data_IF_795673076848
#
_entry.id   IF_795673076848
#
_cell.length_a   1.000
_cell.length_b   1.000
_cell.length_c   1.000
_cell.angle_alpha   90.00
_cell.angle_beta   90.00
_cell.angle_gamma   90.00
#
_symmetry.space_group_name_H-M   'P 1'
#
loop_
_entity.id
_entity.type
_entity.pdbx_description
1 polymer ?
#
# COMPACT_ATOMS: atom_id res chain seq x y z
N UNK A 1 11.29 20.86 -12.49
CA UNK A 1 10.22 21.72 -11.82
C UNK A 1 9.59 20.73 -10.82
N UNK A 2 9.27 21.99 -9.83
CA UNK A 2 8.82 21.50 -8.71
C UNK A 2 7.56 21.68 -8.96
N UNK A 3 6.62 21.03 -8.26
CA UNK A 3 5.42 21.30 -8.35
C UNK A 3 4.64 21.23 -6.89
N UNK A 4 3.86 22.56 -6.35
CA UNK A 4 3.70 22.92 -5.23
C UNK A 4 2.09 22.90 -4.92
N UNK A 5 1.84 21.97 -3.72
CA UNK A 5 0.53 22.12 -3.31
C UNK A 5 0.30 23.18 -2.46
N UNK A 6 -0.69 23.77 -2.15
CA UNK A 6 -1.13 24.97 -1.27
C UNK A 6 -2.41 24.89 -1.12
N UNK A 7 -2.35 24.87 0.27
CA UNK A 7 -3.83 24.75 1.56
C UNK A 7 -3.94 25.98 1.98
N UNK A 8 -4.72 27.09 1.89
CA UNK A 8 -5.40 27.63 2.95
C UNK A 8 -6.47 28.17 3.81
N UNK A 9 -5.76 28.25 4.67
CA UNK A 9 -7.85 28.03 5.61
C UNK A 9 -7.34 29.18 6.74
N UNK A 10 -8.48 29.67 7.02
CA UNK A 10 -8.82 30.95 8.56
C UNK A 10 -8.28 30.08 9.65
N UNK A 11 -7.63 31.49 10.16
CA UNK A 11 -6.95 31.03 11.66
C UNK A 11 -7.71 31.63 12.76
N UNK A 12 -7.88 31.36 13.78
CA UNK A 12 -8.78 31.99 14.66
C UNK A 12 -7.95 33.09 15.33
N UNK A 13 -6.95 33.28 15.54
CA UNK A 13 -5.88 34.22 15.54
C UNK A 13 -5.45 35.56 14.56
N UNK A 14 -6.47 36.12 14.00
CA UNK A 14 -6.38 36.94 13.31
C UNK A 14 -5.22 35.85 11.61
N UNK A 15 -6.31 36.16 10.52
CA UNK A 15 -5.07 35.71 9.38
C UNK A 15 -5.11 34.29 8.87
N UNK A 16 -4.83 34.40 7.65
CA UNK A 16 -4.51 32.77 6.77
C UNK A 16 -3.40 31.82 7.11
N UNK A 17 -3.84 30.62 7.47
CA UNK A 17 -2.16 29.69 7.54
C UNK A 17 -2.42 28.78 6.11
N UNK A 18 -1.10 28.82 5.39
CA UNK A 18 -1.10 28.23 4.51
C UNK A 18 0.16 27.39 4.82
N UNK A 19 -0.23 26.30 4.26
CA UNK A 19 0.58 25.24 4.06
C UNK A 19 0.87 24.71 2.72
N UNK A 20 2.28 24.68 2.55
CA UNK A 20 2.64 24.03 1.06
C UNK A 20 2.95 22.39 1.26
N UNK A 21 3.37 21.91 0.50
CA UNK A 21 3.48 20.49 -0.10
C UNK A 21 3.95 20.38 -1.08
N UNK A 22 5.28 20.62 -1.52
CA UNK A 22 6.74 20.05 -2.33
C UNK A 22 5.90 18.37 -2.93
N UNK A 23 5.35 18.52 -3.90
CA UNK A 23 5.71 17.58 -5.08
C UNK A 23 6.45 17.19 -5.91
N UNK A 24 7.38 16.57 -5.46
CA UNK A 24 8.86 15.99 -6.17
C UNK A 24 8.79 14.57 -6.86
N UNK A 25 8.45 15.39 -8.40
CA UNK A 25 8.70 13.74 -8.87
C UNK A 25 9.86 13.14 -9.20
N UNK A 26 11.13 13.21 -8.93
CA UNK A 26 12.54 13.25 -8.75
C UNK A 26 12.36 11.80 -7.40
N UNK A 27 11.69 11.95 -6.81
CA UNK A 27 11.44 11.04 -5.60
C UNK A 27 10.21 9.91 -5.60
N UNK A 28 9.65 9.75 -6.74
CA UNK A 28 9.19 8.48 -7.15
C UNK A 28 9.97 7.26 -7.32
N UNK A 29 9.84 6.25 -6.45
CA UNK A 29 10.88 5.33 -6.58
C UNK A 29 10.39 4.28 -7.41
N UNK A 30 11.06 3.42 -8.15
CA UNK A 30 10.40 2.74 -9.50
C UNK A 30 10.04 1.47 -8.61
N UNK A 31 9.41 0.46 -9.13
CA UNK A 31 8.52 -0.84 -8.66
C UNK A 31 9.76 -1.84 -8.22
N UNK A 32 10.98 -2.21 -9.11
CA UNK A 32 11.66 -3.06 -8.32
C UNK A 32 12.52 -2.66 -6.97
N UNK A 33 12.79 -1.21 -7.26
CA UNK A 33 12.84 -0.49 -5.98
C UNK A 33 12.62 -0.24 -4.58
N UNK A 34 11.25 -0.43 -4.47
CA UNK A 34 10.29 -0.03 -3.92
C UNK A 34 9.98 -1.50 -3.08
N UNK A 35 10.28 -2.79 -3.91
CA UNK A 35 9.77 -3.74 -3.92
C UNK A 35 10.97 -5.12 -3.30
N UNK A 36 12.40 -4.09 -3.57
CA UNK A 36 13.93 -4.83 -3.16
C UNK A 36 14.03 -5.78 -1.82
N UNK A 37 12.67 -5.48 -1.15
CA UNK A 37 12.97 -5.99 -0.02
C UNK A 37 11.49 -7.10 0.78
N UNK A 38 10.91 -7.44 -0.47
CA UNK A 38 9.57 -8.10 -0.27
C UNK A 38 9.44 -8.51 -1.82
N UNK A 39 10.62 -9.04 -2.17
CA UNK A 39 10.66 -9.78 -3.88
C UNK A 39 9.73 -11.06 -3.60
N UNK A 40 9.32 -11.84 -3.00
CA UNK A 40 7.99 -12.61 -3.48
C UNK A 40 6.63 -11.60 -3.56
N UNK A 41 6.22 -10.70 -2.68
CA UNK A 41 5.38 -9.53 -3.22
C UNK A 41 5.17 -9.14 -4.10
N UNK A 42 6.82 -8.46 -4.98
CA UNK A 42 6.87 -7.75 -5.57
C UNK A 42 6.61 -8.50 -7.07
N UNK A 43 7.59 -9.60 -6.87
CA UNK A 43 7.37 -11.21 -8.38
C UNK A 43 5.76 -11.31 -8.17
N UNK A 44 5.17 -11.63 -7.65
CA UNK A 44 3.20 -11.77 -7.67
C UNK A 44 3.09 -10.58 -8.11
N UNK A 45 3.20 -9.17 -7.72
CA UNK A 45 2.67 -8.29 -8.27
C UNK A 45 3.01 -8.05 -9.36
N UNK A 46 3.87 -8.10 -10.35
CA UNK A 46 4.72 -8.03 -11.33
C UNK A 46 3.90 -8.78 -12.29
N UNK A 47 3.90 -10.35 -11.96
CA UNK A 47 2.88 -11.07 -12.65
C UNK A 47 1.79 -10.81 -13.13
N UNK A 48 1.08 -10.46 -11.94
CA UNK A 48 -0.43 -9.68 -12.25
C UNK A 48 -0.22 -8.21 -12.91
N UNK A 49 0.74 -7.95 -13.30
CA UNK A 49 1.09 -6.39 -14.03
C UNK A 49 1.23 -6.89 -15.02
N UNK A 50 1.66 -8.19 -15.60
CA UNK A 50 2.18 -8.42 -16.92
C UNK A 50 1.34 -8.36 -18.19
N UNK A 51 1.92 -7.43 -19.01
CA UNK A 51 1.03 -7.57 -20.55
C UNK A 51 0.31 -8.69 -21.17
N UNK A 52 1.20 -9.90 -20.62
CA UNK A 52 0.25 -10.95 -21.28
C UNK A 52 -0.60 -11.37 -20.51
N UNK A 53 -1.28 -11.46 -19.75
CA UNK A 53 -2.43 -11.74 -18.93
C UNK A 53 -3.19 -10.67 -19.40
N UNK A 54 -4.20 -11.44 -20.30
CA UNK A 54 -5.63 -10.43 -20.77
C UNK A 54 -6.80 -11.20 -20.08
N UNK A 55 -7.37 -9.97 -19.20
CA UNK A 55 -8.72 -10.64 -18.62
C UNK A 55 -8.36 -11.32 -17.53
N UNK A 56 -7.23 -11.27 -16.37
CA UNK A 56 -6.97 -12.03 -15.21
C UNK A 56 -7.86 -11.28 -14.13
N UNK A 57 -8.77 -10.13 -14.05
CA UNK A 57 -9.48 -9.66 -13.76
C UNK A 57 -8.90 -9.62 -12.24
N UNK A 58 -9.69 -8.95 -10.77
CA UNK A 58 -9.20 -9.11 -9.87
C UNK A 58 -8.71 -7.42 -8.93
N UNK A 59 -8.95 -7.74 -7.37
CA UNK A 59 -8.39 -6.28 -6.81
C UNK A 59 -7.13 -7.11 -6.31
N UNK A 60 -6.48 -5.60 -6.67
CA UNK A 60 -4.92 -5.28 -5.75
C UNK A 60 -5.27 -3.72 -4.37
N UNK A 61 -5.39 -4.60 -3.48
CA UNK A 61 -5.72 -3.24 -2.44
C UNK A 61 -4.34 -2.88 -1.51
N UNK A 62 -4.18 -1.38 -1.86
CA UNK A 62 -3.00 -0.73 -0.67
C UNK A 62 -4.03 -0.09 0.67
N UNK A 63 -3.71 -0.49 1.64
CA UNK A 63 -3.64 0.15 2.65
C UNK A 63 -2.99 0.29 4.04
N UNK A 64 -3.42 1.16 4.81
CA UNK A 64 -2.84 1.81 5.90
C UNK A 64 -3.34 3.64 6.06
N UNK A 65 -2.20 4.08 6.69
CA UNK A 65 -2.82 5.61 7.41
C UNK A 65 -2.50 6.59 6.16
N UNK A 66 -2.89 7.90 6.57
CA UNK A 66 -2.14 8.78 5.52
C UNK A 66 -0.75 9.12 5.77
N UNK A 67 -0.26 9.44 4.79
CA UNK A 67 1.52 9.27 4.44
C UNK A 67 2.14 8.25 4.32
N UNK A 68 1.57 6.72 4.17
CA UNK A 68 2.58 5.81 4.55
C UNK A 68 2.55 5.36 3.07
N UNK A 69 2.53 6.04 2.15
CA UNK A 69 3.09 6.09 0.48
C UNK A 69 2.30 5.11 -0.35
N UNK A 70 1.08 4.92 0.55
CA UNK A 70 0.19 4.65 -0.87
C UNK A 70 -0.13 4.98 -2.23
N UNK A 71 -0.36 5.97 -2.72
CA UNK A 71 0.20 6.40 -3.91
C UNK A 71 1.42 6.57 -4.68
N UNK A 72 2.35 6.49 -3.60
CA UNK A 72 3.75 5.82 -4.66
C UNK A 72 4.07 4.57 -4.82
N UNK A 73 3.36 3.82 -3.92
CA UNK A 73 2.99 2.31 -4.59
C UNK A 73 2.13 2.48 -5.35
N UNK A 74 0.86 2.91 -5.67
CA UNK A 74 -0.16 2.50 -6.38
C UNK A 74 1.06 3.02 -8.46
N UNK A 75 1.49 4.37 -7.58
CA UNK A 75 1.94 5.09 -9.16
C UNK A 75 3.11 3.99 -9.89
N UNK A 76 3.97 3.60 -8.39
CA UNK A 76 4.89 2.24 -9.28
C UNK A 76 4.65 1.09 -9.92
N UNK A 77 2.96 0.77 -9.19
CA UNK A 77 2.23 -0.54 -9.87
C UNK A 77 1.89 -0.12 -11.22
N UNK A 78 1.77 1.36 -11.85
CA UNK A 78 1.11 1.91 -12.83
C UNK A 78 2.64 1.80 -14.15
N UNK A 79 3.82 2.14 -13.32
CA UNK A 79 4.66 2.30 -13.76
C UNK A 79 5.21 1.16 -14.24
N UNK A 80 5.29 0.11 -13.88
CA UNK A 80 5.39 -1.05 -14.40
C UNK A 80 4.39 -1.93 -15.06
N UNK A 81 3.44 -1.72 -15.08
CA UNK A 81 2.77 -2.00 -16.75
C UNK A 81 3.20 -0.85 -17.80
N UNK A 82 3.05 -2.23 -19.21
CA UNK A 82 3.75 -1.65 -20.18
C UNK A 82 1.90 -1.20 -20.71
N UNK A 83 2.04 0.10 -20.90
CA UNK A 83 1.06 1.06 -21.20
C UNK A 83 1.01 1.51 -22.77
N UNK A 84 2.32 0.94 -23.21
CA UNK A 84 2.23 1.06 -24.55
C UNK A 84 1.05 0.20 -25.07
N UNK A 85 1.11 -0.90 -24.51
CA UNK A 85 0.66 -2.35 -24.50
C UNK A 85 -0.62 -2.77 -24.13
N UNK A 86 -1.41 -1.94 -22.63
CA UNK A 86 -2.14 -1.93 -22.26
C UNK A 86 -3.23 -0.85 -21.58
N UNK A 87 -4.27 -0.43 -21.93
CA UNK A 87 -5.09 0.75 -21.82
C UNK A 87 -4.99 1.29 -20.29
N UNK A 88 -4.24 1.76 -19.40
CA UNK A 88 -4.10 2.04 -18.04
C UNK A 88 -5.06 3.32 -18.04
N UNK A 89 -6.41 3.20 -17.15
CA UNK A 89 -7.29 4.56 -16.76
C UNK A 89 -7.15 5.14 -15.33
N UNK A 90 -6.73 5.77 -14.60
CA UNK A 90 -6.98 5.96 -13.00
C UNK A 90 -8.20 7.64 -13.38
N UNK A 91 -8.46 6.99 -11.84
CA UNK A 91 -9.76 7.90 -11.04
C UNK A 91 -8.50 8.65 -10.04
N UNK A 92 -8.72 10.12 -9.68
CA UNK A 92 -7.91 10.29 -8.62
C UNK A 92 -8.60 11.44 -8.24
N UNK A 93 -8.43 12.28 -6.85
CA UNK A 93 -8.73 13.19 -6.08
C UNK A 93 -7.70 13.79 -5.40
N UNK A 94 -7.19 14.68 -5.84
CA UNK A 94 -6.88 15.52 -7.19
C UNK A 94 -5.39 14.06 -8.01
N UNK A 95 -5.10 14.79 -9.40
CA UNK A 95 -4.32 13.75 -9.65
C UNK A 95 -2.93 14.60 -9.16
N UNK A 96 -2.01 13.61 -8.87
CA UNK A 96 -0.80 14.00 -8.16
C UNK A 96 -0.17 14.11 -9.03
N UNK A 97 0.82 13.78 -10.04
CA UNK A 97 1.35 13.60 -11.58
C UNK A 97 1.02 13.13 -12.81
N UNK A 98 1.17 13.43 -14.03
CA UNK A 98 1.11 13.23 -15.32
C UNK A 98 2.13 11.99 -14.81
N UNK A 99 0.74 10.89 -15.89
CA UNK A 99 1.33 9.67 -16.10
C UNK A 99 1.13 9.33 -17.28
N UNK A 100 2.73 9.07 -18.34
CA UNK A 100 3.00 9.37 -19.91
C UNK A 100 2.17 8.00 -20.19
N UNK A 101 1.27 7.80 -21.40
CA UNK A 101 0.47 7.10 -21.99
C UNK A 101 -1.09 5.95 -20.97
N UNK A 102 -0.94 6.83 -19.38
CA UNK A 102 -2.12 6.76 -19.18
C UNK A 102 -3.38 7.37 -19.38
N UNK A 103 -4.56 7.22 -19.49
CA UNK A 103 -6.28 8.13 -19.37
C UNK A 103 -6.21 8.29 -18.22
N UNK A 104 -5.88 9.54 -17.55
CA UNK A 104 -6.36 10.10 -15.84
C UNK A 104 -7.42 11.23 -15.62
N UNK A 105 -8.25 10.30 -15.27
CA UNK A 105 -9.83 11.29 -14.44
C UNK A 105 -9.24 11.89 -13.18
N UNK A 106 -9.83 13.06 -13.15
CA UNK A 106 -9.95 13.40 -11.81
C UNK A 106 -11.16 13.81 -11.63
N UNK A 107 -11.36 13.34 -10.50
CA UNK A 107 -12.87 13.22 -9.41
C UNK A 107 -12.96 15.31 -9.70
N UNK A 108 -14.37 15.37 -9.39
CA UNK A 108 -15.11 16.59 -9.09
C UNK A 108 -16.26 16.67 -8.31
N UNK A 109 -15.95 16.68 -7.07
CA UNK A 109 -16.99 16.65 -6.71
C UNK A 109 -18.14 17.88 -6.47
N UNK A 110 -19.41 17.29 -6.38
CA UNK A 110 -20.17 18.19 -6.53
C UNK A 110 -20.82 18.55 -7.62
N UNK A 111 -20.28 17.74 -8.40
CA UNK A 111 -20.52 17.94 -10.11
C UNK A 111 -21.39 16.71 -10.77
N UNK A 112 -22.49 16.72 -11.42
CA UNK A 112 -22.77 15.21 -11.53
C UNK A 112 -22.44 14.94 -12.71
N UNK A 113 -22.21 13.34 -12.58
CA UNK A 113 -21.11 12.59 -12.58
C UNK A 113 -19.60 12.76 -12.67
N UNK A 114 -19.54 13.63 -11.64
CA UNK A 114 -18.12 13.91 -11.36
C UNK A 114 -17.89 12.68 -9.71
N UNK A 115 -18.48 12.24 -9.47
CA UNK A 115 -18.00 11.26 -8.46
C UNK A 115 -17.19 10.09 -8.88
N UNK A 116 -16.63 9.50 -7.51
CA UNK A 116 -15.69 8.17 -7.91
C UNK A 116 -16.65 6.98 -8.48
N UNK A 117 -17.59 6.90 -7.95
CA UNK A 117 -18.83 5.47 -8.79
C UNK A 117 -19.38 5.92 -9.83
N UNK A 118 -19.60 7.32 -10.22
CA UNK A 118 -19.71 7.49 -11.40
C UNK A 118 -18.70 7.41 -12.65
N UNK A 119 -17.54 8.14 -12.34
CA UNK A 119 -16.36 7.78 -13.24
C UNK A 119 -15.62 6.35 -13.43
N UNK A 120 -15.53 5.52 -12.66
CA UNK A 120 -16.20 3.95 -12.24
C UNK A 120 -16.74 3.90 -13.66
N UNK A 121 -18.37 3.64 -13.35
CA UNK A 121 -19.04 3.54 -14.25
C UNK A 121 -18.84 3.48 -15.84
N UNK A 122 -18.32 4.93 -15.83
CA UNK A 122 -17.94 5.35 -17.27
C UNK A 122 -16.53 4.97 -17.85
N UNK A 123 -15.65 4.51 -17.01
CA UNK A 123 -14.37 4.24 -17.23
C UNK A 123 -14.70 2.43 -18.16
N UNK A 124 -15.14 1.84 -17.37
CA UNK A 124 -15.45 0.14 -18.14
C UNK A 124 -16.41 0.52 -19.61
N UNK A 125 -16.51 1.42 -20.43
CA UNK A 125 -17.08 1.93 -21.00
C UNK A 125 -15.69 2.23 -22.18
N UNK A 126 -14.67 2.76 -21.85
CA UNK A 126 -13.21 2.87 -22.49
C UNK A 126 -12.56 1.49 -22.81
N UNK A 127 -12.74 0.63 -22.53
CA UNK A 127 -12.03 -0.65 -23.03
C UNK A 127 -10.92 -0.59 -21.80
N UNK A 128 -10.71 0.01 -20.96
CA UNK A 128 -9.37 -0.38 -19.82
C UNK A 128 -9.54 -1.56 -19.63
N UNK A 129 -7.85 -2.35 -19.35
CA UNK A 129 -7.33 -3.48 -19.29
C UNK A 129 -6.95 -2.93 -17.44
N UNK A 130 -6.86 -1.64 -17.43
CA UNK A 130 -6.33 -2.07 -15.82
C UNK A 130 -7.08 -0.45 -15.41
N UNK A 131 -8.11 -0.60 -14.27
CA UNK A 131 -8.91 0.74 -13.69
C UNK A 131 -8.24 0.92 -12.06
N UNK A 132 -7.35 2.14 -12.32
CA UNK A 132 -7.03 2.41 -11.16
C UNK A 132 -7.72 3.50 -9.97
N UNK A 133 -7.72 3.88 -8.53
CA UNK A 133 -8.79 4.11 -7.77
C UNK A 133 -7.90 5.12 -6.77
N UNK A 134 -7.92 6.34 -7.04
CA UNK A 134 -7.14 6.95 -5.88
C UNK A 134 -7.78 6.67 -4.53
N UNK A 135 -9.02 6.18 -4.10
CA UNK A 135 -9.25 5.71 -2.72
C UNK A 135 -10.91 5.22 -2.80
N UNK A 136 -11.06 3.80 -1.97
CA UNK A 136 -12.49 3.51 -1.66
C UNK A 136 -12.82 4.32 -0.66
N UNK A 137 -13.68 5.21 -0.41
CA UNK A 137 -14.40 5.55 0.56
C UNK A 137 -16.14 5.64 1.18
N UNK A 138 -16.55 5.19 0.07
CA UNK A 138 -18.09 4.73 -0.03
C UNK A 138 -18.42 3.76 -0.40
N UNK A 139 -19.98 3.16 0.01
CA UNK A 139 -20.43 1.99 -0.96
C UNK A 139 -20.36 1.95 -2.12
N UNK A 140 -20.70 3.19 -3.15
CA UNK A 140 -21.26 3.58 -4.36
C UNK A 140 -19.75 2.87 -5.07
N UNK A 141 -18.63 3.55 -4.25
CA UNK A 141 -17.54 3.32 -5.24
C UNK A 141 -16.93 1.85 -4.61
N UNK A 142 -16.76 0.98 -3.58
CA UNK A 142 -16.60 -0.55 -3.09
C UNK A 142 -17.61 -0.96 -4.09
N UNK A 143 -18.75 -0.82 -4.33
CA UNK A 143 -19.34 -1.53 -5.37
C UNK A 143 -19.47 -1.63 -6.40
N UNK A 144 -19.06 -0.42 -7.23
CA UNK A 144 -18.65 -0.41 -8.89
C UNK A 144 -17.12 -0.97 -8.94
N UNK A 145 -16.11 -0.71 -7.80
CA UNK A 145 -15.06 -1.16 -7.87
C UNK A 145 -15.34 -2.70 -8.13
N UNK A 146 -16.06 -3.34 -7.08
CA UNK A 146 -16.47 -4.66 -7.39
C UNK A 146 -16.89 -4.97 -8.41
N UNK A 147 -17.47 -4.77 -9.48
CA UNK A 147 -18.11 -4.82 -10.60
C UNK A 147 -16.95 -4.95 -11.15
N UNK A 148 -16.39 -3.66 -11.38
CA UNK A 148 -15.15 -3.59 -12.42
C UNK A 148 -14.18 -4.88 -12.43
N UNK A 149 -13.96 -5.58 -11.08
CA UNK A 149 -13.06 -6.52 -11.09
C UNK A 149 -14.05 -7.67 -12.15
N UNK A 150 -15.05 -7.72 -11.12
CA UNK A 150 -15.80 -9.00 -11.65
C UNK A 150 -16.09 -9.03 -13.22
N UNK A 151 -16.01 -8.10 -13.71
CA UNK A 151 -16.10 -7.85 -15.64
C UNK A 151 -14.95 -8.55 -16.23
N UNK A 152 -13.82 -8.27 -15.50
CA UNK A 152 -12.27 -9.28 -16.19
C UNK A 152 -11.78 -7.79 -16.04
N UNK A 153 -11.69 -6.78 -15.80
CA UNK A 153 -10.97 -5.85 -15.54
C UNK A 153 -10.01 -5.71 -13.80
N UNK A 154 -8.48 -5.22 -13.86
CA UNK A 154 -7.57 -5.28 -12.91
C UNK A 154 -7.67 -3.68 -12.66
N UNK A 155 -8.66 -4.10 -10.78
CA UNK A 155 -8.57 -2.43 -10.21
C UNK A 155 -7.52 -2.62 -9.48
N UNK A 156 -7.13 -1.82 -9.19
CA UNK A 156 -5.91 -1.53 -7.78
C UNK A 156 -6.11 -0.18 -7.19
N UNK A 157 -6.82 -0.31 -6.41
CA UNK A 157 -7.11 0.29 -5.40
C UNK A 157 -6.78 1.24 -4.03
N UNK A 158 -6.75 2.03 -3.34
CA UNK A 158 -6.13 2.49 -1.90
C UNK A 158 -7.94 2.29 -1.02
N UNK A 159 -7.33 2.16 0.33
CA UNK A 159 -8.44 2.30 1.59
C UNK A 159 -7.76 2.58 2.65
N UNK A 160 -8.62 3.16 3.71
CA UNK A 160 -7.53 3.21 4.92
C UNK A 160 -8.38 1.81 6.29
N UNK A 161 -7.24 1.34 6.57
CA UNK A 161 -7.05 0.57 7.63
C UNK A 161 -5.87 -0.08 8.57
N UNK A 162 -5.62 -0.42 9.30
CA UNK A 162 -4.71 -0.62 10.32
C UNK A 162 -3.57 -1.51 10.05
N UNK A 163 -4.40 -2.70 9.42
CA UNK A 163 -3.93 -3.93 9.18
C UNK A 163 -4.58 -4.25 7.66
N UNK A 164 -3.67 -5.67 6.96
CA UNK A 164 -4.17 -6.57 5.91
C UNK A 164 -5.51 -7.06 5.85
N UNK A 165 -5.97 -7.48 7.60
CA UNK A 165 -6.75 -7.96 7.58
C UNK A 165 -7.98 -7.11 7.88
N UNK A 166 -7.75 -5.79 8.47
CA UNK A 166 -8.79 -5.15 8.81
C UNK A 166 -9.21 -4.55 7.70
N UNK A 167 -8.39 -4.95 6.35
CA UNK A 167 -9.02 -3.99 4.98
C UNK A 167 -9.83 -4.97 4.54
N UNK A 168 -10.62 -6.35 5.02
CA UNK A 168 -11.38 -6.71 4.56
C UNK A 168 -13.11 -6.49 5.52
N UNK A 169 -12.28 -6.19 6.56
CA UNK A 169 -13.71 -5.63 7.40
C UNK A 169 -14.12 -4.18 7.30
N UNK A 170 -13.35 -3.25 6.89
CA UNK A 170 -13.36 -2.02 6.49
C UNK A 170 -14.18 -2.22 5.12
N UNK A 171 -14.35 -2.90 3.95
CA UNK A 171 -14.49 -2.92 2.96
C UNK A 171 -16.35 -3.57 3.35
N UNK A 172 -16.42 -4.71 3.83
CA UNK A 172 -17.59 -4.62 4.22
C UNK A 172 -18.88 -3.80 5.23
N UNK A 173 -17.60 -2.98 5.57
CA UNK A 173 -18.49 -2.06 6.56
C UNK A 173 -18.71 -0.92 5.62
N UNK A 174 -18.39 -0.50 4.53
CA UNK A 174 -19.31 0.37 3.57
C UNK A 174 -19.56 -0.41 3.04
N UNK A 175 -20.27 -1.63 3.16
CA UNK A 175 -21.29 -2.26 1.82
C UNK A 175 -22.31 -2.55 2.30
N UNK A 176 -23.24 -1.97 1.09
CA UNK A 176 -24.97 -2.15 1.53
C UNK A 176 -25.26 -3.46 2.01
N UNK A 177 -25.57 -3.29 3.36
CA UNK A 177 -26.39 -4.45 3.61
C UNK A 177 -26.95 -5.40 3.16
N UNK A 178 -27.94 -4.85 2.01
CA UNK A 178 -28.99 -5.82 1.07
C UNK A 178 -27.84 -6.68 0.63
N UNK A 179 -26.87 -6.41 0.09
CA UNK A 179 -25.47 -6.75 -0.72
C UNK A 179 -24.47 -7.30 -0.22
N UNK A 180 -24.37 -7.29 1.08
CA UNK A 180 -23.24 -7.90 2.18
C UNK A 180 -22.79 -8.78 1.73
N UNK A 181 -23.49 -9.74 1.37
CA UNK A 181 -23.30 -11.47 1.01
C UNK A 181 -23.09 -11.66 -0.57
N UNK A 182 -23.21 -10.87 -1.26
CA UNK A 182 -23.28 -11.24 -2.70
C UNK A 182 -21.61 -10.46 -3.01
N UNK A 183 -21.37 -9.33 -2.25
CA UNK A 183 -20.18 -8.04 -2.69
C UNK A 183 -19.21 -9.18 -2.13
N UNK A 184 -19.74 -9.47 -0.85
CA UNK A 184 -18.73 -10.19 -0.12
C UNK A 184 -18.09 -11.54 -0.95
N UNK A 185 -18.88 -12.37 -1.05
CA UNK A 185 -18.38 -13.27 -2.25
C UNK A 185 -17.95 -12.96 -3.21
N UNK A 186 -18.14 -11.88 -4.18
CA UNK A 186 -17.61 -10.94 -5.05
C UNK A 186 -15.90 -10.91 -5.10
N UNK A 187 -15.62 -9.93 -3.47
CA UNK A 187 -14.74 -9.70 -2.93
C UNK A 187 -13.31 -11.14 -2.39
N UNK A 188 -13.92 -12.01 -2.09
CA UNK A 188 -13.04 -13.32 -2.08
C UNK A 188 -12.88 -13.71 -3.60
N UNK A 189 -14.23 -13.86 -4.54
CA UNK A 189 -13.50 -14.20 -6.19
C UNK A 189 -12.55 -13.35 -6.75
N UNK A 190 -12.41 -11.81 -6.36
CA UNK A 190 -12.21 -11.08 -7.01
C UNK A 190 -10.40 -10.71 -6.22
N UNK A 191 -10.15 -10.98 -4.84
CA UNK A 191 -9.10 -10.18 -4.58
C UNK A 191 -7.82 -10.71 -4.90
N UNK A 192 -6.84 -10.33 -5.03
CA UNK A 192 -5.86 -11.32 -5.38
C UNK A 192 -4.59 -10.65 -4.49
N UNK A 193 -4.56 -9.30 -4.29
CA UNK A 193 -3.72 -8.83 -3.03
C UNK A 193 -3.91 -7.76 -2.44
N UNK A 194 -3.95 -8.02 -0.85
CA UNK A 194 -3.92 -6.59 0.23
C UNK A 194 -2.50 -6.67 0.70
N UNK A 195 -2.23 -5.31 0.58
CA UNK A 195 -0.83 -4.73 1.02
C UNK A 195 -1.24 -4.06 2.27
N UNK A 196 -1.02 -3.77 3.75
CA UNK A 196 -0.95 -2.75 4.45
C UNK A 196 0.51 -2.51 4.66
N UNK A 197 0.44 -0.89 4.39
CA UNK A 197 1.88 -0.23 4.26
C UNK A 197 2.04 0.37 5.29
N UNK A 198 3.42 1.01 6.33
CA UNK A 198 3.85 1.40 6.53
C UNK A 198 5.08 1.85 5.61
N UNK A 199 5.90 3.33 6.59
CA UNK A 199 7.29 3.89 6.30
C UNK A 199 7.50 4.13 7.88
N UNK A 200 9.13 3.30 7.80
CA UNK A 200 10.06 3.38 8.53
C UNK A 200 11.03 4.21 8.11
N UNK A 201 11.56 4.77 9.59
CA UNK A 201 12.82 5.74 9.10
C UNK A 201 14.25 4.83 8.85
N UNK A 202 15.19 5.40 8.05
CA UNK A 202 16.48 4.51 7.47
C UNK A 202 17.34 5.13 8.43
N UNK A 203 18.50 4.40 8.83
CA UNK A 203 19.65 5.21 9.28
C UNK A 203 20.36 5.93 8.64
N UNK A 204 21.34 6.93 8.77
CA UNK A 204 22.55 7.07 7.68
C UNK A 204 23.24 6.13 7.84
N UNK A 205 23.81 5.59 6.43
CA UNK A 205 25.09 4.27 6.53
C UNK A 205 26.49 5.19 7.18
N UNK A 206 26.84 6.38 6.87
CA UNK A 206 27.69 7.12 6.99
C UNK A 206 28.14 7.40 8.68
N UNK A 207 27.25 7.51 9.34
CA UNK A 207 27.48 7.53 10.83
C UNK A 207 26.71 6.73 11.90
N UNK A 208 26.11 5.40 11.04
CA UNK A 208 25.75 4.86 12.39
C UNK A 208 26.62 3.66 12.86
N UNK A 209 26.24 3.51 13.93
CA UNK A 209 27.82 2.37 14.71
C UNK A 209 27.11 1.25 14.96
N UNK A 210 28.03 0.02 14.53
CA UNK A 210 27.73 -1.10 14.37
C UNK A 210 28.36 -1.52 15.63
N UNK A 211 27.24 -2.58 16.53
CA UNK A 211 27.87 -3.25 17.94
C UNK A 211 26.65 -4.76 17.73
N UNK A 212 26.97 -5.25 18.49
CA UNK A 212 26.63 -6.76 18.84
C UNK A 212 25.28 -6.21 19.53
N UNK A 213 24.00 -7.13 19.22
CA UNK A 213 22.85 -6.61 19.96
C UNK A 213 22.87 -6.75 21.37
N UNK A 214 23.31 -7.89 22.15
CA UNK A 214 23.62 -7.68 23.34
C UNK A 214 24.01 -6.16 24.05
N UNK A 215 25.31 -5.81 23.30
CA UNK A 215 25.97 -4.63 23.66
C UNK A 215 24.36 -3.55 23.76
N UNK A 216 23.91 -3.64 23.02
CA UNK A 216 23.05 -2.05 22.92
C UNK A 216 21.14 -2.46 23.29
N UNK A 217 20.78 -3.39 23.26
CA UNK A 217 19.68 -4.26 23.50
C UNK A 217 19.46 -5.22 25.12
N UNK A 218 18.55 -5.05 25.54
CA UNK A 218 18.61 -5.78 27.10
C UNK A 218 17.73 -7.47 26.48
N UNK A 219 18.17 -8.59 27.48
CA UNK A 219 17.15 -9.61 26.64
C UNK A 219 16.06 -10.04 26.25
N UNK A 220 15.03 -8.92 27.16
CA UNK A 220 14.01 -8.87 26.49
C UNK A 220 13.57 -8.24 24.72
N UNK A 221 14.22 -7.41 24.85
CA UNK A 221 14.49 -5.95 23.70
C UNK A 221 14.82 -7.50 21.96
N UNK A 222 16.13 -8.16 22.54
CA UNK A 222 16.48 -9.64 21.96
C UNK A 222 15.67 -10.56 21.64
N UNK A 223 14.99 -10.84 22.43
CA UNK A 223 13.78 -11.98 22.09
C UNK A 223 12.93 -10.89 21.29
N UNK A 224 12.30 -10.04 21.96
CA UNK A 224 10.99 -9.26 20.97
C UNK A 224 11.31 -8.91 19.54
N UNK A 225 12.81 -9.26 19.30
CA UNK A 225 12.94 -8.96 18.04
C UNK A 225 13.65 -10.23 16.97
N UNK A 226 13.62 -11.65 18.17
CA UNK A 226 14.01 -12.68 17.60
C UNK A 226 15.15 -12.59 16.77
N UNK A 227 16.53 -12.11 17.55
CA UNK A 227 17.27 -11.75 17.01
C UNK A 227 18.40 -13.01 17.69
N UNK A 228 19.90 -12.92 17.30
CA UNK A 228 20.86 -13.70 18.36
C UNK A 228 21.17 -12.80 19.21
N UNK A 229 22.16 -13.05 20.12
CA UNK A 229 22.61 -11.68 20.96
C UNK A 229 24.17 -11.29 20.28
N UNK A 230 24.67 -11.79 19.53
CA UNK A 230 25.67 -11.65 18.87
C UNK A 230 25.59 -10.95 17.96
N UNK A 231 24.24 -10.96 17.19
CA UNK A 231 23.52 -10.16 15.76
C UNK A 231 24.10 -8.91 15.62
N UNK A 232 24.86 -8.54 14.44
CA UNK A 232 25.14 -7.10 14.30
C UNK A 232 24.32 -6.10 13.96
N UNK A 233 24.12 -5.34 14.99
CA UNK A 233 23.15 -4.24 14.49
C UNK A 233 23.81 -3.10 14.15
N UNK A 234 23.16 -2.17 13.69
CA UNK A 234 23.53 -0.79 13.51
C UNK A 234 22.48 0.15 14.17
N UNK A 235 23.08 0.71 15.30
CA UNK A 235 22.48 1.62 16.26
C UNK A 235 22.20 3.34 15.28
N UNK A 236 21.20 4.41 16.07
CA UNK A 236 21.08 5.61 15.71
C UNK A 236 22.30 6.42 16.04
N UNK A 237 22.98 7.27 15.67
CA UNK A 237 23.64 8.52 15.85
C UNK A 237 22.75 9.81 16.06
N UNK A 238 22.56 9.88 17.34
CA UNK A 238 21.84 11.05 17.08
C UNK A 238 22.53 12.37 17.20
N UNK A 239 23.90 12.43 16.94
CA UNK A 239 24.49 14.17 16.26
C UNK A 239 24.42 14.09 15.01
N UNK A 240 24.12 12.91 14.29
CA UNK A 240 24.08 12.70 13.11
C UNK A 240 25.83 13.01 12.39
N UNK A 241 25.74 13.28 11.02
CA UNK A 241 26.72 14.09 9.74
C UNK A 241 26.15 14.93 9.02
N UNK A 242 27.30 15.42 7.95
CA UNK A 242 26.36 15.96 6.91
C UNK A 242 25.86 15.72 5.90
N UNK A 243 26.19 14.36 5.47
CA UNK A 243 25.14 13.53 4.13
C UNK A 243 23.86 13.31 4.96
N UNK A 244 23.44 13.28 5.90
CA UNK A 244 22.26 13.49 6.82
C UNK A 244 21.72 14.05 7.36
N UNK A 245 22.32 15.27 6.93
CA UNK A 245 21.98 16.89 7.38
C UNK A 245 21.67 17.20 9.13
N UNK A 246 23.24 16.08 10.15
CA UNK A 246 22.57 16.14 11.25
C UNK A 246 21.75 15.65 11.91
N UNK A 247 20.49 14.73 11.21
CA UNK A 247 19.58 13.82 12.19
C UNK A 247 19.91 12.29 12.06
N UNK A 248 21.13 12.23 11.56
CA UNK A 248 21.07 10.26 11.98
C UNK A 248 20.47 9.76 10.97
N UNK A 249 19.47 10.03 9.85
CA UNK A 249 18.55 9.82 9.22
C UNK A 249 18.70 9.98 7.87
N UNK A 250 18.48 8.84 6.92
CA UNK A 250 18.51 9.49 5.36
C UNK A 250 17.19 9.23 4.81
N UNK A 251 16.20 8.51 5.36
CA UNK A 251 14.97 8.22 4.22
C UNK A 251 14.23 7.43 5.18
N UNK A 252 12.97 6.97 4.27
CA UNK A 252 11.99 5.82 5.00
C UNK A 252 12.06 4.69 4.15
N UNK A 253 11.88 3.62 4.25
CA UNK A 253 11.71 2.61 3.75
C UNK A 253 9.97 1.85 3.22
N UNK A 254 9.93 0.99 2.81
CA UNK A 254 8.50 0.60 3.10
C UNK A 254 8.62 -0.99 3.85
N UNK A 255 7.63 -0.85 4.50
CA UNK A 255 7.51 -1.39 5.50
C UNK A 255 5.68 -2.54 5.48
N UNK A 256 6.00 -3.43 4.78
CA UNK A 256 4.44 -4.23 4.32
C UNK A 256 3.84 -5.22 5.37
N UNK A 257 3.13 -5.43 5.10
CA UNK A 257 2.06 -6.29 5.73
C UNK A 257 1.30 -6.66 5.05
N UNK A 258 1.19 -8.16 4.16
CA UNK A 258 0.35 -8.64 2.89
C UNK A 258 -0.02 -9.45 2.90
N UNK A 259 -0.79 -9.72 2.35
CA UNK A 259 -2.28 -11.26 2.00
C UNK A 259 -2.06 -11.36 0.52
N UNK A 260 -1.62 -12.33 0.20
CA UNK A 260 -1.40 -12.93 -1.06
C UNK A 260 -2.65 -14.12 -1.62
N UNK A 261 -3.21 -13.86 -2.43
CA UNK A 261 -4.26 -15.32 -3.19
C UNK A 261 -3.69 -15.64 -4.13
N UNK A 262 -3.13 -17.49 -3.93
CA UNK A 262 -2.61 -17.80 -5.07
C UNK A 262 -3.31 -19.15 -5.90
N UNK A 263 -4.45 -19.28 -5.02
CA UNK A 263 -5.47 -20.30 -5.48
C UNK A 263 -6.66 -19.47 -6.82
N UNK A 264 -7.20 -20.08 -7.59
CA UNK A 264 -7.77 -19.83 -8.49
C UNK A 264 -9.43 -19.99 -7.93
N UNK A 265 -10.32 -18.83 -8.54
CA UNK A 265 -11.71 -18.50 -8.09
C UNK A 265 -12.08 -20.07 -7.37
N UNK A 266 -12.29 -21.47 -8.13
CA UNK A 266 -13.17 -22.62 -7.82
C UNK A 266 -12.52 -23.10 -6.35
N UNK A 267 -11.34 -22.87 -5.79
CA UNK A 267 -10.86 -23.27 -4.43
C UNK A 267 -11.31 -22.34 -3.31
N UNK A 268 -12.06 -20.88 -4.16
CA UNK A 268 -11.80 -19.56 -2.88
C UNK A 268 -13.14 -19.59 -2.29
N UNK A 269 -14.03 -20.83 -2.06
CA UNK A 269 -14.52 -21.34 -1.05
C UNK A 269 -14.64 -21.03 0.42
N UNK A 270 -13.88 -21.32 1.06
CA UNK A 270 -12.98 -21.29 2.30
C UNK A 270 -12.96 -19.76 2.90
N UNK A 271 -11.91 -19.24 1.53
CA UNK A 271 -11.78 -17.56 1.50
C UNK A 271 -13.09 -16.92 1.83
N UNK A 272 -14.23 -17.04 0.84
CA UNK A 272 -15.48 -16.64 1.83
C UNK A 272 -16.35 -17.03 2.86
N UNK A 273 -15.79 -17.90 3.63
CA UNK A 273 -16.72 -17.89 4.85
C UNK A 273 -16.21 -17.78 5.54
N UNK A 274 -14.74 -17.67 5.62
CA UNK A 274 -13.91 -17.08 6.50
C UNK A 274 -14.19 -15.56 6.48
N UNK A 275 -14.36 -14.89 5.48
CA UNK A 275 -14.76 -13.63 5.40
C UNK A 275 -16.21 -13.09 5.80
N UNK A 276 -17.30 -14.04 6.23
CA UNK A 276 -18.58 -14.36 6.65
C UNK A 276 -18.65 -13.83 7.90
N UNK A 277 -17.55 -15.47 8.25
CA UNK A 277 -17.75 -15.87 9.86
C UNK A 277 -16.83 -14.80 10.51
N UNK A 278 -15.22 -14.70 10.54
CA UNK A 278 -14.08 -14.62 11.07
C UNK A 278 -13.23 -13.88 10.51
N UNK A 279 -12.78 -13.01 9.54
CA UNK A 279 -11.71 -12.58 9.25
C UNK A 279 -10.13 -12.62 9.34
N UNK A 280 -10.12 -13.23 10.69
CA UNK A 280 -8.58 -13.77 11.28
C UNK A 280 -8.61 -15.51 10.74
N UNK A 281 -9.60 -15.75 10.32
CA UNK A 281 -9.61 -17.38 9.92
C UNK A 281 -9.00 -17.41 8.72
N UNK A 282 -8.80 -16.35 7.57
CA UNK A 282 -8.41 -16.15 6.29
C UNK A 282 -7.00 -16.16 6.11
N UNK A 283 -6.06 -16.04 7.10
CA UNK A 283 -4.87 -16.34 7.08
C UNK A 283 -4.55 -17.96 7.27
N UNK A 284 -5.16 -18.94 7.74
CA UNK A 284 -5.63 -20.38 7.58
C UNK A 284 -6.03 -21.04 6.45
N UNK A 285 -6.33 -20.25 5.50
CA UNK A 285 -7.41 -20.63 4.22
C UNK A 285 -6.44 -21.01 3.21
N UNK A 286 -6.33 -22.43 2.56
CA UNK A 286 -5.82 -22.67 1.21
C UNK A 286 -5.51 -21.69 0.18
N UNK A 287 -3.88 -21.60 0.04
CA UNK A 287 -3.41 -20.48 -1.06
C UNK A 287 -3.36 -19.05 -0.72
N UNK A 288 -3.81 -18.92 0.87
CA UNK A 288 -3.76 -17.66 1.16
C UNK A 288 -1.99 -17.59 2.33
N UNK A 289 -1.00 -16.19 1.35
CA UNK A 289 0.17 -16.63 1.87
C UNK A 289 0.22 -15.32 2.38
N UNK A 290 1.09 -14.88 3.94
CA UNK A 290 1.13 -14.15 4.76
C UNK A 290 2.46 -13.33 4.54
N UNK A 291 2.58 -11.95 4.53
CA UNK A 291 4.00 -11.42 4.64
C UNK A 291 3.74 -10.60 5.68
N UNK A 292 4.46 -11.16 7.30
CA UNK A 292 4.30 -10.19 8.37
C UNK A 292 5.51 -8.68 8.25
N UNK A 293 4.79 -7.67 8.86
CA UNK A 293 5.17 -6.78 8.82
C UNK A 293 6.81 -7.01 9.88
N UNK A 294 6.28 -7.92 11.16
CA UNK A 294 7.35 -8.70 12.00
C UNK A 294 8.96 -8.49 11.42
N UNK A 295 8.59 -10.00 10.53
CA UNK A 295 9.60 -10.37 9.64
C UNK A 295 10.61 -9.51 9.02
N UNK A 296 9.51 -8.78 8.13
CA UNK A 296 10.27 -7.38 7.28
C UNK A 296 10.96 -6.08 8.21
N UNK A 297 10.42 -5.88 9.26
CA UNK A 297 11.03 -5.05 10.49
C UNK A 297 12.41 -5.74 10.78
N UNK A 298 12.17 -6.85 11.33
CA UNK A 298 13.62 -7.62 11.70
C UNK A 298 14.76 -8.31 10.69
N UNK A 299 14.14 -8.03 9.38
CA UNK A 299 14.92 -8.09 8.48
C UNK A 299 15.73 -6.80 8.55
N UNK A 300 14.74 -5.72 8.45
CA UNK A 300 15.57 -3.86 8.53
C UNK A 300 16.74 -3.89 9.42
N UNK A 301 16.27 -4.30 10.70
CA UNK A 301 17.26 -4.66 11.73
C UNK A 301 18.66 -5.36 11.52
N UNK A 302 18.66 -6.61 11.22
CA UNK A 302 19.76 -7.60 10.84
C UNK A 302 20.45 -6.52 9.67
N UNK A 303 19.71 -6.49 8.68
CA UNK A 303 20.84 -5.13 8.04
C UNK A 303 21.17 -4.24 7.92
N UNK A 304 20.79 -3.38 9.32
CA UNK A 304 21.23 -2.34 9.48
C UNK A 304 20.83 -1.26 9.15
N UNK A 305 19.51 -0.98 8.40
CA UNK A 305 18.63 0.06 8.20
C UNK A 305 18.04 0.65 9.17
N UNK A 306 17.83 0.21 9.87
CA UNK A 306 16.60 0.55 10.85
C UNK A 306 17.30 0.25 12.65
N UNK A 307 17.01 0.97 13.10
CA UNK A 307 17.59 0.92 14.71
C UNK A 307 16.71 0.14 15.53
N UNK A 308 17.58 -0.77 16.22
CA UNK A 308 16.13 -1.93 16.88
C UNK A 308 15.78 -1.15 18.20
N UNK A 309 15.73 -0.47 18.67
CA UNK A 309 14.91 0.21 19.50
C UNK A 309 13.88 0.90 18.75
N UNK A 310 14.10 1.90 17.42
CA UNK A 310 13.43 2.38 16.94
C UNK A 310 12.16 1.74 16.22
N UNK A 311 12.80 0.08 15.76
CA UNK A 311 12.18 -0.95 15.12
C UNK A 311 11.20 -1.09 16.76
N UNK A 312 11.53 -1.58 17.45
CA UNK A 312 10.39 -2.11 18.87
C UNK A 312 9.67 -1.38 18.64
N UNK A 313 9.52 0.29 18.60
CA UNK A 313 8.27 1.31 19.13
C UNK A 313 7.53 0.98 17.48
N UNK A 314 7.67 0.08 16.54
CA UNK A 314 7.04 0.05 15.29
C UNK A 314 6.33 -1.35 15.11
N UNK A 315 7.10 -2.23 15.96
CA UNK A 315 6.27 -3.60 16.40
C UNK A 315 4.95 -3.21 17.25
N UNK A 316 4.00 -3.61 16.89
CA UNK A 316 2.26 -3.99 17.27
C UNK A 316 2.26 -4.83 18.26
N UNK A 317 1.52 -4.92 19.36
CA UNK A 317 1.63 -5.93 20.51
C UNK A 317 0.47 -7.06 20.02
#
# INVERSE_FOLDING_TARGET
AIDVRVAAGPQAQDGEKLTLRLLDRAALKGFDELFARHEDVGDYLAQLLSPDIKGGGGMILLSGPTGSGKTTTLYACVQQIDRRRRHVLTIEDPIEYELRYATQWQVRPGMPGGSFADLIRASMRHDPDYIIIGEMRDADTVETSLRAAESGHTVISTIHADTALQTFERLRSLMPHERERSSSYTLAQQVKAVMNQRLVRTLCQGCAHKEEAKDYLNEEEIVKLSIAPETVVSRHNPSGCDLCSRTGIVGRTLLLDALIITVGPGQRNGIYEALMRNVNDLIHEDGVEVFSRRDGLVDLVVNGLVDPKSALSYMED
#
